data_IF_484694167743
#
_entry.id   IF_484694167743
#
_cell.length_a   1.000
_cell.length_b   1.000
_cell.length_c   1.000
_cell.angle_alpha   90.00
_cell.angle_beta   90.00
_cell.angle_gamma   90.00
#
_symmetry.space_group_name_H-M   'P 1'
#
loop_
_entity.id
_entity.type
_entity.pdbx_description
1 polymer ?
#
# COMPACT_ATOMS: atom_id res chain seq x y z
N UNK A 1 -2.88 -26.59 8.86
CA UNK A 1 -1.74 -25.35 9.88
C UNK A 1 -0.54 -25.85 9.89
N UNK A 2 0.56 -25.59 9.78
CA UNK A 2 1.86 -25.65 10.63
C UNK A 2 1.91 -24.75 11.20
N UNK A 3 2.56 -24.97 12.74
CA UNK A 3 3.11 -23.87 13.72
C UNK A 3 4.32 -24.22 13.46
N UNK A 4 5.21 -22.44 13.78
CA UNK A 4 6.37 -22.53 14.49
C UNK A 4 6.46 -21.42 15.08
N UNK A 5 7.32 -21.89 16.86
CA UNK A 5 7.19 -20.88 17.62
C UNK A 5 8.33 -20.88 18.19
N UNK A 6 8.91 -19.56 18.64
CA UNK A 6 10.30 -19.45 19.58
C UNK A 6 9.69 -19.10 20.85
N UNK A 7 10.41 -19.72 22.05
CA UNK A 7 10.54 -19.68 23.50
C UNK A 7 11.64 -18.81 23.77
N UNK A 8 12.87 -18.76 23.38
CA UNK A 8 13.97 -17.80 23.74
C UNK A 8 13.93 -16.55 23.32
N UNK A 9 14.25 -15.56 23.71
CA UNK A 9 13.66 -14.20 23.11
C UNK A 9 14.54 -13.69 22.47
N UNK A 10 14.52 -13.17 21.44
CA UNK A 10 15.65 -13.27 20.11
C UNK A 10 15.82 -14.42 19.16
N UNK A 11 15.20 -15.50 19.48
CA UNK A 11 15.84 -16.64 18.58
C UNK A 11 14.59 -16.66 17.41
N UNK A 12 14.89 -16.70 16.01
CA UNK A 12 14.51 -16.53 14.82
C UNK A 12 13.45 -17.96 14.38
N UNK A 13 12.67 -17.46 13.49
CA UNK A 13 12.48 -18.35 12.62
C UNK A 13 12.79 -18.44 11.02
N UNK A 14 13.39 -19.31 10.99
CA UNK A 14 14.20 -19.71 9.35
C UNK A 14 13.50 -21.10 8.73
N UNK A 15 12.81 -20.09 8.14
CA UNK A 15 12.25 -21.53 7.01
C UNK A 15 12.65 -21.13 5.52
N UNK A 16 13.82 -20.94 5.27
CA UNK A 16 14.37 -20.41 4.19
C UNK A 16 15.06 -21.32 2.67
N UNK A 17 14.30 -22.35 2.78
CA UNK A 17 14.48 -23.21 2.00
C UNK A 17 13.39 -23.81 1.03
N UNK A 18 13.12 -23.92 -0.28
CA UNK A 18 12.00 -23.79 -0.38
C UNK A 18 10.93 -25.32 -0.05
N UNK A 19 10.19 -25.14 0.70
CA UNK A 19 9.43 -25.93 2.14
C UNK A 19 8.15 -25.71 0.95
N UNK A 20 7.01 -26.72 1.46
CA UNK A 20 5.56 -27.23 0.77
C UNK A 20 4.65 -27.43 1.77
N UNK A 21 4.04 -26.73 2.11
CA UNK A 21 2.97 -26.36 2.97
C UNK A 21 1.57 -26.59 2.41
N UNK A 22 1.03 -27.33 2.81
CA UNK A 22 -0.07 -27.39 2.43
C UNK A 22 -1.45 -27.05 2.80
N UNK A 23 -1.06 -25.82 4.10
CA UNK A 23 -2.06 -25.29 4.43
C UNK A 23 -1.22 -24.20 5.35
N UNK A 24 -2.11 -23.34 5.84
CA UNK A 24 -1.79 -22.14 6.56
C UNK A 24 -0.37 -22.46 7.70
N UNK A 25 0.48 -21.35 7.98
CA UNK A 25 1.19 -21.00 8.26
C UNK A 25 1.25 -20.07 9.46
N UNK A 26 1.20 -20.58 10.55
CA UNK A 26 1.65 -19.50 11.72
C UNK A 26 3.00 -19.49 12.10
N UNK A 27 3.81 -17.89 12.84
CA UNK A 27 5.33 -17.41 12.77
C UNK A 27 4.67 -16.79 14.06
N UNK A 28 5.57 -17.41 15.19
CA UNK A 28 5.53 -16.70 16.62
C UNK A 28 6.64 -16.87 16.94
N UNK A 29 7.44 -15.78 16.83
CA UNK A 29 8.53 -15.27 17.64
C UNK A 29 8.22 -14.44 18.82
N UNK A 30 9.29 -14.83 19.69
CA UNK A 30 9.68 -14.12 21.36
C UNK A 30 10.58 -13.32 21.77
N UNK A 31 10.63 -12.01 21.72
CA UNK A 31 11.42 -11.26 21.96
C UNK A 31 11.90 -9.89 21.29
N UNK A 32 12.33 -8.75 21.37
CA UNK A 32 12.48 -8.17 20.61
C UNK A 32 13.78 -8.27 19.25
N UNK A 33 13.49 -7.85 18.04
CA UNK A 33 14.50 -8.15 17.25
C UNK A 33 14.17 -9.90 16.22
N UNK A 34 13.53 -10.30 17.45
CA UNK A 34 13.53 -11.91 16.75
C UNK A 34 12.50 -11.76 15.01
N UNK A 35 13.38 -12.59 14.44
CA UNK A 35 12.37 -11.96 12.75
C UNK A 35 12.26 -13.56 12.46
N UNK A 36 11.12 -13.96 11.61
CA UNK A 36 10.44 -14.68 10.51
C UNK A 36 11.10 -14.66 9.43
N UNK A 37 11.59 -15.70 9.06
CA UNK A 37 11.77 -15.75 7.43
C UNK A 37 10.91 -17.13 6.70
N UNK A 38 10.00 -17.25 5.90
CA UNK A 38 9.41 -18.49 5.07
C UNK A 38 9.71 -18.37 3.66
N UNK A 39 10.23 -19.49 2.72
CA UNK A 39 9.71 -19.64 1.90
C UNK A 39 8.64 -20.29 0.94
N UNK A 40 8.03 -20.50 0.50
CA UNK A 40 7.29 -21.78 0.14
C UNK A 40 7.38 -21.71 -2.06
N UNK A 41 7.34 -23.02 -2.00
CA UNK A 41 7.84 -23.76 -3.10
C UNK A 41 6.07 -23.18 -3.95
N UNK A 42 5.36 -23.63 -3.44
CA UNK A 42 4.05 -23.06 -3.67
C UNK A 42 3.12 -21.82 -3.81
N UNK A 43 1.87 -21.60 -3.06
CA UNK A 43 1.34 -20.12 -2.54
C UNK A 43 1.59 -20.41 -0.95
N UNK A 44 1.79 -19.76 -0.51
CA UNK A 44 1.66 -19.52 1.00
C UNK A 44 0.77 -18.74 1.63
N UNK A 45 -0.02 -19.07 2.19
CA UNK A 45 -1.15 -18.86 3.30
C UNK A 45 -0.52 -18.95 4.68
N UNK A 46 -0.66 -17.38 5.19
CA UNK A 46 -0.24 -16.96 6.37
C UNK A 46 -1.00 -16.80 7.26
N UNK A 47 -1.20 -17.89 8.44
CA UNK A 47 -2.21 -17.86 9.77
C UNK A 47 -1.88 -16.69 10.43
N UNK A 48 -2.76 -16.92 11.55
CA UNK A 48 -2.56 -15.43 12.59
C UNK A 48 -1.22 -15.57 13.36
N UNK A 49 -0.20 -14.85 13.23
CA UNK A 49 1.55 -14.73 13.66
C UNK A 49 1.63 -13.66 14.17
N UNK A 50 2.39 -13.53 15.17
CA UNK A 50 3.04 -12.74 15.69
C UNK A 50 4.78 -12.32 15.54
N UNK A 51 5.24 -11.45 14.90
CA UNK A 51 6.79 -11.71 15.15
C UNK A 51 7.20 -9.89 15.24
N UNK A 52 8.15 -10.72 16.45
CA UNK A 52 8.56 -9.26 17.02
C UNK A 52 9.90 -9.12 16.52
N UNK A 53 9.98 -8.89 15.36
CA UNK A 53 11.30 -8.54 14.61
C UNK A 53 10.48 -8.24 12.84
N UNK A 54 11.37 -8.46 11.89
CA UNK A 54 11.15 -8.33 10.58
C UNK A 54 10.65 -9.71 10.03
N UNK A 55 9.87 -9.52 9.23
CA UNK A 55 8.99 -10.60 8.78
C UNK A 55 9.36 -11.00 6.77
N UNK A 56 9.99 -11.62 6.59
CA UNK A 56 10.31 -12.30 5.35
C UNK A 56 9.49 -13.08 4.61
N UNK A 57 8.34 -13.22 3.91
CA UNK A 57 7.95 -13.90 3.36
C UNK A 57 7.60 -14.08 1.80
N UNK A 58 8.11 -15.47 1.02
CA UNK A 58 7.82 -15.78 -0.40
C UNK A 58 7.47 -16.77 -0.74
N UNK A 59 6.44 -16.70 -1.98
CA UNK A 59 6.02 -17.78 -2.20
C UNK A 59 6.42 -18.28 -3.95
N UNK A 60 6.64 -19.55 -4.67
CA UNK A 60 7.94 -19.41 -5.57
C UNK A 60 6.83 -19.58 -6.71
N UNK A 61 5.79 -20.23 -6.51
CA UNK A 61 5.12 -20.91 -7.83
C UNK A 61 3.49 -20.19 -7.60
N UNK A 62 3.12 -19.84 -6.57
CA UNK A 62 1.23 -19.00 -5.99
C UNK A 62 1.55 -17.90 -5.58
N UNK A 63 0.28 -17.85 -4.85
CA UNK A 63 0.46 -16.39 -4.09
C UNK A 63 0.68 -16.26 -2.70
N UNK A 64 0.52 -15.23 -2.40
CA UNK A 64 0.80 -15.00 -0.47
C UNK A 64 -0.81 -14.38 0.09
N UNK A 65 -1.44 -14.81 0.81
CA UNK A 65 -2.40 -14.65 1.33
C UNK A 65 -2.52 -14.93 2.74
N UNK A 66 -3.13 -14.20 3.70
CA UNK A 66 -3.73 -14.36 5.31
C UNK A 66 -4.77 -14.98 5.29
N UNK A 67 -4.89 -15.75 6.17
CA UNK A 67 -6.15 -16.51 6.65
C UNK A 67 -6.02 -16.10 8.14
N UNK A 68 -5.30 -15.36 8.68
CA UNK A 68 -5.21 -14.36 10.11
C UNK A 68 -4.19 -13.17 10.52
N UNK A 69 -5.06 -12.56 11.52
CA UNK A 69 -3.90 -11.49 11.28
C UNK A 69 -2.70 -11.41 11.74
N UNK A 70 -1.57 -10.69 11.37
CA UNK A 70 -0.18 -10.59 11.08
C UNK A 70 -0.16 -9.50 12.02
N UNK A 71 0.74 -9.71 13.01
CA UNK A 71 1.07 -8.94 13.86
C UNK A 71 2.87 -8.68 13.71
N UNK A 72 3.44 -7.67 13.40
CA UNK A 72 4.70 -7.32 12.70
C UNK A 72 5.13 -6.21 13.53
N UNK A 73 6.31 -6.29 14.54
CA UNK A 73 6.92 -4.81 14.97
C UNK A 73 7.98 -4.27 13.62
N UNK A 74 8.80 -5.53 13.08
CA UNK A 74 9.94 -4.51 12.49
C UNK A 74 9.16 -4.65 11.28
N UNK A 75 10.32 -4.57 10.48
CA UNK A 75 9.46 -4.29 8.31
C UNK A 75 8.96 -5.84 8.20
N UNK A 76 8.19 -5.82 6.84
CA UNK A 76 7.70 -6.74 6.66
C UNK A 76 7.79 -7.29 5.02
N UNK A 77 8.63 -8.12 4.45
CA UNK A 77 8.67 -8.11 2.87
C UNK A 77 7.89 -9.44 2.58
N UNK A 78 6.86 -9.34 1.60
CA UNK A 78 6.25 -10.02 0.74
C UNK A 78 6.20 -10.11 -0.39
N UNK A 79 7.30 -11.59 -0.99
CA UNK A 79 7.53 -11.51 -2.69
C UNK A 79 7.03 -12.46 -2.64
N UNK A 80 6.19 -12.63 -4.33
CA UNK A 80 5.44 -13.96 -4.87
C UNK A 80 6.74 -13.67 -6.75
N UNK A 81 7.18 -15.18 -7.08
CA UNK A 81 8.02 -15.45 -8.05
C UNK A 81 7.28 -15.75 -9.00
N UNK A 82 6.27 -16.13 -9.16
CA UNK A 82 5.31 -16.65 -10.18
C UNK A 82 4.86 -15.31 -11.17
N UNK A 83 4.90 -15.85 -12.32
CA UNK A 83 3.97 -14.47 -12.94
C UNK A 83 2.50 -14.64 -12.93
N UNK A 84 2.04 -12.99 -12.40
CA UNK A 84 1.01 -13.11 -12.19
C UNK A 84 0.01 -13.63 -10.98
N UNK A 85 1.37 -13.98 -10.24
CA UNK A 85 0.58 -14.52 -8.46
C UNK A 85 0.81 -13.37 -7.76
N UNK A 86 -0.44 -13.05 -6.67
CA UNK A 86 -0.99 -11.99 -5.90
C UNK A 86 -0.52 -12.50 -4.63
N UNK A 87 -0.77 -11.19 -3.83
CA UNK A 87 -0.02 -10.78 -2.27
C UNK A 87 -1.68 -10.41 -2.03
N UNK A 88 -2.55 -10.79 -1.03
CA UNK A 88 -3.86 -10.56 -0.71
C UNK A 88 -3.64 -10.77 0.64
N UNK A 89 -3.02 -9.41 1.54
CA UNK A 89 -3.35 -9.57 3.36
C UNK A 89 -4.45 -8.37 3.38
N UNK A 90 -5.42 -9.13 4.06
CA UNK A 90 -6.95 -8.14 3.67
C UNK A 90 -7.45 -8.65 5.32
N UNK A 91 -6.29 -9.23 6.10
CA UNK A 91 -7.44 -8.87 7.29
C UNK A 91 -6.98 -7.70 8.27
N UNK A 92 -7.44 -7.51 9.13
CA UNK A 92 -6.63 -6.27 10.09
C UNK A 92 -5.65 -6.55 10.87
N UNK A 93 -4.06 -6.48 9.52
CA UNK A 93 -2.83 -6.35 10.16
C UNK A 93 -2.57 -5.41 11.05
N UNK A 94 -1.71 -5.44 11.99
CA UNK A 94 -0.63 -4.92 12.42
C UNK A 94 0.79 -4.63 12.30
N UNK A 95 1.34 -4.08 11.10
CA UNK A 95 2.32 -3.16 10.78
C UNK A 95 3.18 -2.68 11.85
N UNK A 96 4.08 -2.51 12.13
CA UNK A 96 4.32 -1.16 12.90
C UNK A 96 5.72 -0.89 12.23
N UNK A 97 6.24 -1.69 11.52
CA UNK A 97 7.62 -0.89 10.52
C UNK A 97 7.15 -0.91 8.85
N UNK A 98 7.82 -0.64 8.06
CA UNK A 98 7.77 -0.84 6.70
C UNK A 98 7.08 -2.01 6.06
N UNK A 99 6.08 -1.95 5.03
CA UNK A 99 5.76 -2.67 4.40
C UNK A 99 6.25 -3.27 2.99
N UNK A 100 6.66 -3.69 2.42
CA UNK A 100 7.40 -4.11 1.10
C UNK A 100 6.51 -5.00 0.20
N UNK A 101 6.17 -5.18 -1.07
CA UNK A 101 5.16 -5.90 -1.25
C UNK A 101 6.38 -5.84 -2.84
N UNK A 102 6.21 -7.42 -3.46
CA UNK A 102 7.01 -7.54 -4.80
C UNK A 102 6.21 -8.81 -5.55
N UNK A 103 5.70 -7.85 -6.69
CA UNK A 103 4.44 -9.14 -7.51
C UNK A 103 5.33 -8.87 -8.95
N UNK A 104 5.12 -9.59 -10.03
CA UNK A 104 5.39 -9.82 -11.47
C UNK A 104 4.42 -10.52 -12.52
N UNK A 105 3.79 -9.23 -13.10
CA UNK A 105 3.00 -9.52 -13.95
C UNK A 105 1.90 -8.60 -14.44
N UNK A 106 0.98 -8.54 -15.44
CA UNK A 106 0.20 -7.61 -15.14
C UNK A 106 -0.83 -7.77 -14.29
N UNK A 107 -1.36 -9.21 -14.30
CA UNK A 107 -2.83 -9.54 -13.20
C UNK A 107 -2.31 -10.13 -11.61
N UNK A 108 -0.85 -9.63 -11.84
CA UNK A 108 -0.13 -9.88 -9.83
C UNK A 108 -0.76 -8.48 -8.96
N UNK A 109 -1.60 -8.74 -8.93
CA UNK A 109 -1.91 -7.68 -7.77
C UNK A 109 -1.62 -7.76 -6.35
N UNK A 110 -1.51 -6.55 -5.79
CA UNK A 110 -1.48 -6.44 -4.16
C UNK A 110 -2.26 -5.92 -3.82
N UNK A 111 -3.10 -6.58 -2.59
CA UNK A 111 -4.22 -5.89 -1.39
C UNK A 111 -3.20 -5.76 -0.26
N UNK A 112 -2.87 -4.84 0.86
CA UNK A 112 -3.16 -4.73 1.92
C UNK A 112 -3.78 -3.72 2.88
N UNK A 113 -4.01 -4.60 3.95
CA UNK A 113 -4.79 -3.86 5.29
C UNK A 113 -4.03 -3.66 6.34
N UNK A 114 -4.17 -2.72 7.09
CA UNK A 114 -3.09 -2.09 8.09
C UNK A 114 -4.50 -1.03 9.23
N UNK A 115 -4.55 -2.37 10.43
CA UNK A 115 -5.28 -1.70 11.45
C UNK A 115 -4.92 -0.29 12.00
N UNK A 116 -3.72 -0.20 11.83
CA UNK A 116 -3.19 1.03 12.12
C UNK A 116 -3.16 2.02 10.94
N UNK A 117 -1.66 2.77 11.09
CA UNK A 117 -1.08 3.33 9.91
C UNK A 117 -0.01 2.60 9.02
N UNK A 118 -0.27 2.65 7.96
CA UNK A 118 0.69 1.45 6.68
C UNK A 118 1.74 2.47 6.49
N UNK A 119 3.02 2.30 6.63
CA UNK A 119 4.13 2.73 5.53
C UNK A 119 4.04 1.98 4.99
N UNK A 120 4.70 1.81 3.54
CA UNK A 120 4.84 1.28 2.13
C UNK A 120 6.56 1.35 2.27
N UNK A 121 6.91 0.38 2.29
CA UNK A 121 8.43 0.27 1.76
C UNK A 121 8.72 0.27 0.64
N UNK A 122 9.83 0.11 -0.09
CA UNK A 122 10.41 -0.30 -1.44
C UNK A 122 9.52 -1.09 -2.34
N UNK A 123 8.81 -1.11 -3.29
CA UNK A 123 7.75 -1.94 -3.81
C UNK A 123 7.38 -2.15 -5.09
N UNK A 124 7.07 -2.84 -5.50
CA UNK A 124 7.29 -3.32 -7.33
C UNK A 124 6.03 -4.27 -7.29
N UNK A 125 4.94 -3.77 -8.14
CA UNK A 125 3.13 -4.46 -7.95
C UNK A 125 3.00 -4.41 -10.06
N UNK A 126 3.34 -5.50 -10.39
CA UNK A 126 3.34 -5.67 -11.96
C UNK A 126 1.82 -6.00 -11.69
N UNK A 127 0.50 -5.80 -11.58
CA UNK A 127 -0.62 -5.45 -11.41
C UNK A 127 -1.41 -4.30 -10.58
N UNK A 128 -2.95 -4.47 -10.49
CA UNK A 128 -3.10 -3.25 -9.73
C UNK A 128 -2.64 -3.46 -7.40
N UNK A 129 -2.97 -2.66 -7.19
CA UNK A 129 -2.20 -2.33 -5.56
C UNK A 129 -3.61 -1.17 -5.45
N UNK A 130 -4.01 -2.08 -4.00
CA UNK A 130 -5.00 -1.29 -2.97
C UNK A 130 -4.21 -1.36 -1.21
N UNK A 131 -4.02 -0.60 -1.67
CA UNK A 131 -3.61 -0.15 0.28
C UNK A 131 -4.55 0.63 1.33
N UNK A 132 -4.90 0.37 2.52
CA UNK A 132 -5.88 0.12 3.19
C UNK A 132 -5.29 0.69 4.62
N UNK A 133 -5.24 1.67 5.30
CA UNK A 133 -5.08 1.88 6.83
C UNK A 133 -6.06 2.29 7.51
N UNK A 134 -7.01 1.44 8.39
CA UNK A 134 -7.90 1.82 9.42
C UNK A 134 -8.07 2.69 10.09
N UNK A 135 -6.63 2.29 10.69
CA UNK A 135 -6.47 3.77 11.81
C UNK A 135 -5.21 4.56 11.67
N UNK A 136 -4.90 5.15 11.04
CA UNK A 136 -3.43 5.57 10.73
C UNK A 136 -3.28 6.42 9.56
N UNK A 137 -2.20 7.07 9.17
CA UNK A 137 -1.96 7.51 7.81
C UNK A 137 -1.15 6.38 7.25
N UNK A 138 -1.27 7.05 5.91
CA UNK A 138 -0.64 5.79 5.05
C UNK A 138 0.18 6.53 4.14
N UNK A 139 2.04 6.00 4.67
CA UNK A 139 3.21 7.01 4.04
C UNK A 139 3.70 5.73 3.17
N UNK A 140 4.51 6.31 2.78
CA UNK A 140 5.62 5.83 1.89
C UNK A 140 7.47 5.88 2.67
N UNK A 141 8.18 4.76 3.09
CA UNK A 141 9.52 5.05 3.02
C UNK A 141 10.55 4.47 2.10
N UNK A 142 9.78 3.77 1.13
CA UNK A 142 10.53 3.93 -0.02
C UNK A 142 9.57 3.96 -1.63
N UNK A 143 10.23 4.03 -2.65
CA UNK A 143 9.69 4.12 -3.98
C UNK A 143 8.41 3.07 -4.29
N UNK A 144 7.47 2.99 -4.46
CA UNK A 144 6.61 2.86 -4.99
C UNK A 144 6.60 2.67 -6.67
N UNK A 145 7.03 1.72 -7.45
CA UNK A 145 6.84 0.80 -8.44
C UNK A 145 5.26 0.26 -9.13
N UNK A 146 4.52 0.97 -9.51
CA UNK A 146 3.48 0.56 -9.26
C UNK A 146 2.69 0.35 -11.18
N UNK A 147 2.72 -0.76 -11.61
CA UNK A 147 2.11 -0.78 -13.10
C UNK A 147 0.88 -0.80 -13.61
N UNK A 148 0.00 -1.53 -12.84
CA UNK A 148 -1.56 -1.31 -12.33
C UNK A 148 -1.99 -0.02 -11.93
N UNK A 149 -3.88 -0.34 -11.55
CA UNK A 149 -4.17 1.17 -10.82
C UNK A 149 -3.20 0.99 -9.52
N UNK A 150 -3.67 1.66 -8.61
CA UNK A 150 -3.06 2.05 -7.61
C UNK A 150 -4.60 2.89 -6.38
N UNK A 151 -4.62 2.43 -5.40
CA UNK A 151 -5.93 2.58 -4.68
C UNK A 151 -5.50 3.05 -3.20
N UNK A 152 -5.14 3.80 -2.62
CA UNK A 152 -5.32 4.08 -1.22
C UNK A 152 -6.19 4.87 -0.31
N UNK A 153 -6.18 4.27 0.76
CA UNK A 153 -7.70 4.35 1.64
C UNK A 153 -7.26 4.40 2.79
N UNK A 154 -7.38 5.78 3.89
CA UNK A 154 -7.73 5.86 5.30
C UNK A 154 -8.92 5.99 5.67
N UNK A 155 -9.54 5.10 6.60
CA UNK A 155 -11.04 5.46 6.81
C UNK A 155 -11.30 5.82 8.44
N UNK A 156 -10.48 6.38 8.94
CA UNK A 156 -10.64 6.86 10.00
C UNK A 156 -10.86 8.85 10.12
N UNK A 157 -11.20 10.04 10.68
CA UNK A 157 -11.07 11.22 10.61
C UNK A 157 -9.43 11.46 10.83
N UNK A 158 -9.25 12.76 10.10
CA UNK A 158 -7.69 13.19 10.43
C UNK A 158 -6.94 12.55 10.26
N UNK A 159 -6.97 11.28 9.11
CA UNK A 159 -5.28 10.78 8.77
C UNK A 159 -5.03 10.92 7.52
N UNK A 160 -4.21 11.28 7.04
CA UNK A 160 -3.42 11.80 6.21
C UNK A 160 -3.08 10.59 4.78
N UNK A 161 -2.23 10.83 3.79
CA UNK A 161 -1.77 10.16 2.79
C UNK A 161 -0.44 10.82 2.45
N UNK A 162 0.45 10.56 2.72
CA UNK A 162 1.78 10.91 2.65
C UNK A 162 2.60 10.19 1.40
N UNK A 163 2.22 10.42 -0.10
CA UNK A 163 3.54 9.39 -0.99
C UNK A 163 4.27 10.43 -1.10
N UNK A 164 5.07 11.45 -0.63
CA UNK A 164 6.26 12.11 -1.09
C UNK A 164 7.53 11.34 -1.76
N UNK A 165 7.77 10.40 -1.98
CA UNK A 165 9.18 10.11 -2.25
C UNK A 165 8.48 9.81 -4.14
N UNK A 166 9.80 9.87 -4.67
CA UNK A 166 9.58 9.91 -6.52
C UNK A 166 9.14 8.61 -6.51
N UNK A 167 7.76 8.14 -6.23
CA UNK A 167 7.02 7.24 -6.74
C UNK A 167 6.68 6.94 -8.74
N UNK A 168 6.62 6.24 -9.07
CA UNK A 168 6.38 5.36 -10.33
C UNK A 168 4.78 4.69 -10.42
N UNK A 169 3.86 5.47 -10.73
CA UNK A 169 2.54 4.98 -11.41
C UNK A 169 2.51 4.87 -12.58
N UNK A 170 2.14 4.09 -13.29
CA UNK A 170 1.95 4.04 -14.91
C UNK A 170 0.63 4.02 -15.72
N UNK A 171 -0.04 3.87 -14.81
CA UNK A 171 -1.75 4.11 -14.89
C UNK A 171 -2.71 5.04 -13.98
N UNK A 172 -3.80 4.88 -13.54
CA UNK A 172 -4.32 5.58 -12.41
C UNK A 172 -4.35 5.66 -10.84
N UNK A 173 -3.90 6.44 -9.94
CA UNK A 173 -4.27 6.68 -9.02
C UNK A 173 -5.42 6.88 -8.21
N UNK A 174 -6.02 6.19 -7.50
CA UNK A 174 -6.90 6.62 -6.80
C UNK A 174 -6.67 6.91 -5.19
N UNK A 175 -7.15 7.95 -4.32
CA UNK A 175 -6.79 8.42 -2.96
C UNK A 175 -7.83 8.54 -2.01
N UNK A 176 -7.86 8.19 -1.09
CA UNK A 176 -9.25 8.61 -0.14
C UNK A 176 -8.43 8.78 1.27
N UNK A 177 -8.68 9.97 1.97
CA UNK A 177 -7.92 10.51 3.22
C UNK A 177 -9.35 10.52 3.85
N UNK A 178 -9.72 9.73 5.08
CA UNK A 178 -10.73 9.71 6.12
C UNK A 178 -11.59 9.20 5.66
N UNK A 179 -13.06 9.61 6.07
CA UNK A 179 -14.45 8.59 6.70
C UNK A 179 -14.80 9.53 6.37
N UNK A 180 -14.95 10.22 5.98
CA UNK A 180 -16.17 11.35 5.11
C UNK A 180 -16.62 12.44 6.38
N UNK A 181 -15.86 12.76 7.31
CA UNK A 181 -16.09 13.52 8.52
C UNK A 181 -15.60 14.47 8.06
N UNK A 182 -16.26 15.76 8.20
CA UNK A 182 -15.38 17.05 8.53
C UNK A 182 -13.91 17.27 8.99
N UNK A 183 -13.28 16.75 8.97
CA UNK A 183 -11.88 16.40 9.98
C UNK A 183 -10.63 17.16 8.76
N UNK A 184 -9.70 17.64 9.19
CA UNK A 184 -8.56 18.00 7.81
C UNK A 184 -7.85 16.75 7.67
N UNK A 185 -7.95 16.19 6.66
CA UNK A 185 -7.24 14.89 6.02
C UNK A 185 -6.42 15.78 4.65
N UNK A 186 -4.72 15.98 5.11
CA UNK A 186 -4.06 16.41 3.99
C UNK A 186 -3.64 15.08 2.64
N UNK A 187 -3.75 15.49 1.44
CA UNK A 187 -2.74 14.46 0.44
C UNK A 187 -1.33 14.94 0.15
N UNK A 188 -0.62 14.51 0.26
CA UNK A 188 0.80 14.53 -0.66
C UNK A 188 1.37 13.57 -1.55
N UNK A 189 1.36 13.75 -3.23
CA UNK A 189 1.41 12.83 -3.63
C UNK A 189 2.76 13.61 -4.68
N UNK A 190 3.51 12.46 -5.10
CA UNK A 190 5.20 12.58 -5.76
C UNK A 190 4.89 11.40 -6.27
N UNK A 191 4.85 11.83 -7.91
CA UNK A 191 4.98 11.28 -9.47
C UNK A 191 6.57 11.23 -10.03
N UNK A 192 6.98 10.59 -9.96
CA UNK A 192 8.22 10.47 -10.55
C UNK A 192 7.78 10.71 -12.70
N UNK A 193 6.57 10.48 -13.17
CA UNK A 193 6.44 10.68 -14.50
C UNK A 193 4.92 11.87 -14.34
N UNK A 194 4.34 11.44 -15.34
CA UNK A 194 2.88 12.41 -15.69
C UNK A 194 1.68 11.70 -14.34
N UNK A 195 1.37 12.61 -13.98
CA UNK A 195 0.03 12.22 -13.16
C UNK A 195 -1.22 12.34 -13.58
N UNK A 196 -1.70 11.36 -13.85
CA UNK A 196 -3.00 10.80 -14.02
C UNK A 196 -4.31 10.73 -12.55
N UNK A 197 -4.57 11.39 -12.01
CA UNK A 197 -5.62 12.00 -11.22
C UNK A 197 -6.68 11.26 -11.82
N UNK A 198 -7.15 10.32 -11.41
CA UNK A 198 -8.51 9.35 -11.94
C UNK A 198 -8.99 8.73 -10.64
N UNK A 199 -10.69 9.02 -10.35
CA UNK A 199 -11.47 8.55 -9.16
C UNK A 199 -12.44 7.55 -9.69
N UNK A 200 -13.06 7.05 -8.27
CA UNK A 200 -14.12 6.15 -8.48
C UNK A 200 -15.04 6.66 -7.24
N UNK A 201 -16.10 6.90 -7.36
CA UNK A 201 -17.34 7.40 -6.70
C UNK A 201 -17.69 6.17 -5.65
N UNK A 202 -17.30 6.81 -4.35
CA UNK A 202 -18.25 6.16 -3.24
C UNK A 202 -18.69 7.69 -2.26
N UNK A 203 -19.75 7.39 -1.58
CA UNK A 203 -20.22 8.65 -1.25
C UNK A 203 -20.00 8.72 0.29
N UNK A 204 -19.76 9.71 0.61
CA UNK A 204 -19.88 10.62 1.84
C UNK A 204 -18.45 11.32 1.76
N UNK A 205 -18.06 11.98 0.93
CA UNK A 205 -17.26 14.05 1.36
C UNK A 205 -16.08 13.44 1.76
N UNK A 206 -15.10 13.46 1.11
CA UNK A 206 -14.00 14.26 1.87
C UNK A 206 -13.10 13.10 1.30
N UNK A 207 -12.00 13.72 0.12
CA UNK A 207 -10.87 13.95 -1.02
C UNK A 207 -11.10 12.12 -1.75
N UNK A 208 -11.99 12.77 -3.05
CA UNK A 208 -12.50 11.79 -3.43
C UNK A 208 -11.84 12.69 -5.24
N UNK A 209 -10.72 11.52 -5.48
CA UNK A 209 -10.22 11.53 -6.89
C UNK A 209 -11.36 11.00 -7.86
N UNK A 210 -12.33 11.32 -7.99
CA UNK A 210 -13.10 10.19 -8.96
C UNK A 210 -13.73 11.33 -10.39
N UNK A 211 -13.72 10.18 -11.08
CA UNK A 211 -14.15 10.41 -12.66
C UNK A 211 -15.69 11.21 -13.21
N UNK A 212 -16.20 10.39 -11.94
CA UNK A 212 -17.53 10.70 -12.34
C UNK A 212 -18.41 11.90 -10.87
N UNK A 213 -17.38 12.29 -10.42
CA UNK A 213 -17.70 13.32 -9.19
C UNK A 213 -16.36 13.86 -8.94
N UNK A 214 -16.85 14.73 -7.76
CA UNK A 214 -15.41 15.75 -7.87
C UNK A 214 -14.46 15.34 -6.84
N UNK A 215 -13.38 16.00 -6.72
CA UNK A 215 -12.08 16.27 -6.19
C UNK A 215 -12.50 17.32 -4.70
N UNK A 216 -12.68 16.55 -4.07
CA UNK A 216 -13.00 16.94 -2.77
C UNK A 216 -12.04 16.91 -1.57
N UNK A 217 -11.14 18.19 -1.29
CA UNK A 217 -10.34 18.04 -0.08
C UNK A 217 -10.33 19.07 1.18
N UNK A 218 -10.67 18.59 2.33
CA UNK A 218 -11.19 19.53 2.99
C UNK A 218 -9.75 20.09 4.01
N UNK A 219 -8.92 19.34 3.88
CA UNK A 219 -7.04 19.72 3.87
C UNK A 219 -6.48 20.69 3.23
N UNK A 220 -4.93 20.26 2.80
CA UNK A 220 -4.16 20.64 2.00
C UNK A 220 -4.15 19.87 0.89
N UNK A 221 -3.87 20.31 -0.46
CA UNK A 221 -3.80 19.07 -1.50
C UNK A 221 -2.06 19.72 -2.32
N UNK A 222 -1.41 18.66 -2.17
CA UNK A 222 0.14 18.84 -2.41
C UNK A 222 0.17 17.64 -3.80
N UNK A 223 0.24 18.13 -5.20
CA UNK A 223 0.55 16.98 -6.34
C UNK A 223 1.63 17.52 -6.65
N UNK A 224 2.52 16.61 -7.37
CA UNK A 224 3.85 16.98 -7.89
C UNK A 224 3.88 15.92 -8.69
N UNK A 225 4.44 16.33 -10.26
CA UNK A 225 4.89 15.21 -11.33
C UNK A 225 6.19 15.71 -11.42
N UNK A 226 7.19 14.73 -11.30
CA UNK A 226 8.53 15.34 -11.48
C UNK A 226 8.70 15.28 -13.16
N UNK A 227 8.08 14.73 -14.18
CA UNK A 227 8.14 14.45 -15.48
C UNK A 227 6.79 14.39 -16.15
N UNK A 228 6.98 15.08 -16.83
CA UNK A 228 5.35 15.16 -17.88
C UNK A 228 3.99 16.15 -16.98
N UNK A 229 2.90 15.80 -17.07
CA UNK A 229 1.66 16.81 -17.26
C UNK A 229 0.89 16.49 -16.06
N UNK A 230 0.21 17.62 -15.11
CA UNK A 230 -0.89 17.30 -14.34
C UNK A 230 -2.17 17.31 -15.32
N UNK A 231 -3.26 16.63 -14.71
CA UNK A 231 -4.54 16.87 -15.48
C UNK A 231 -5.34 16.40 -14.88
N UNK A 232 -6.12 17.04 -14.80
CA UNK A 232 -7.89 17.01 -14.06
C UNK A 232 -8.69 16.27 -14.88
N UNK A 233 -9.78 15.14 -14.30
CA UNK A 233 -10.82 14.51 -15.14
C UNK A 233 -12.27 14.88 -14.53
N UNK A 234 -12.27 15.81 -13.30
CA UNK A 234 -13.24 16.00 -12.73
C UNK A 234 -12.66 17.35 -11.65
N UNK A 235 -14.28 17.90 -11.94
CA UNK A 235 -13.83 19.01 -10.27
C UNK A 235 -13.11 18.65 -9.14
N UNK A 236 -12.42 19.73 -8.70
CA UNK A 236 -11.30 19.67 -7.99
C UNK A 236 -11.83 20.90 -6.96
N UNK A 237 -12.33 19.96 -5.68
CA UNK A 237 -12.80 21.16 -4.60
C UNK A 237 -11.77 21.16 -4.00
N UNK A 238 -11.34 22.39 -3.07
CA UNK A 238 -9.75 21.90 -2.13
C UNK A 238 -10.69 22.75 -0.83
N UNK A 239 -10.55 22.90 0.43
CA UNK A 239 -11.41 23.41 1.63
C UNK A 239 -10.03 24.52 2.08
N UNK A 240 -8.65 23.82 1.63
CA UNK A 240 -7.47 24.94 2.77
C UNK A 240 -6.57 24.83 1.02
N UNK A 241 -5.25 24.79 1.18
CA UNK A 241 -4.41 25.09 0.45
C UNK A 241 -4.39 24.31 -1.16
N UNK A 242 -3.77 24.35 -2.20
CA UNK A 242 -3.69 23.25 -3.39
C UNK A 242 -2.76 23.53 -3.74
N UNK A 243 -1.69 22.82 -3.86
CA UNK A 243 -0.40 23.01 -4.56
C UNK A 243 -0.52 21.66 -5.74
N UNK A 244 -0.13 22.63 -7.17
CA UNK A 244 0.38 21.46 -8.50
C UNK A 244 1.26 22.04 -8.96
N UNK A 245 2.27 21.28 -9.28
CA UNK A 245 3.77 21.68 -9.54
C UNK A 245 4.45 20.12 -10.58
N UNK A 246 4.61 20.73 -11.96
CA UNK A 246 5.39 19.59 -12.54
C UNK A 246 7.04 19.97 -12.93
N UNK A 247 7.82 19.55 -12.95
CA UNK A 247 8.81 19.58 -12.88
C UNK A 247 9.63 19.64 -14.08
N UNK A 248 8.81 18.60 -15.20
CA UNK A 248 8.59 18.59 -16.48
C UNK A 248 9.19 20.14 -17.24
N UNK A 249 10.17 19.95 -18.40
CA UNK A 249 10.65 21.36 -19.17
C UNK A 249 9.44 21.58 -20.21
N UNK A 250 8.90 21.15 -20.08
CA UNK A 250 7.32 21.42 -21.03
C UNK A 250 5.94 20.71 -20.50
N UNK A 251 6.23 20.48 -18.87
CA UNK A 251 4.89 19.82 -18.37
C UNK A 251 3.82 20.97 -18.33
N UNK A 252 3.00 20.31 -18.27
CA UNK A 252 1.59 21.71 -18.68
C UNK A 252 0.48 20.93 -16.97
N UNK A 253 0.07 21.84 -16.55
CA UNK A 253 -0.79 21.63 -15.47
C UNK A 253 -2.29 21.50 -16.00
N UNK A 254 -3.55 21.18 -16.31
CA UNK A 254 -4.74 21.08 -16.91
C UNK A 254 -5.68 20.96 -16.05
N UNK A 255 -6.17 22.34 -15.20
CA UNK A 255 -7.41 22.30 -14.42
C UNK A 255 -8.50 22.79 -15.49
N UNK A 256 -8.91 21.97 -16.49
CA UNK A 256 -10.21 23.37 -16.98
C UNK A 256 -11.50 22.14 -17.01
N UNK A 257 -12.16 21.40 -15.72
CA UNK A 257 -13.43 21.29 -16.01
C UNK A 257 -13.93 21.92 -16.20
N UNK A 258 -14.69 22.25 -17.26
CA UNK A 258 -15.82 22.92 -17.24
C UNK A 258 -17.06 22.41 -17.51
N UNK A 259 -17.58 22.92 -16.00
CA UNK A 259 -19.40 23.06 -15.55
C UNK A 259 -19.97 23.82 -16.71
#
# INVERSE_FOLDING_TARGET
TSSFTTSASGADIVLNSENLFGGAVALNTTGSSAYATVVDASGLDLAASTVNGNLTATATTGNIEDSGVLTVTGNSSFTTSANNATITLNNANAFTGSVALSTTGSSAHATVVDASGLNLGTSTVGGNLVATATEGDISDSGILTITGAATFITTEATQDIILDLNNVFTTTVTMQAGDGSAAFNDITFVDSGAVNLHSEATSNGDLFIDASTDLDVDGDLVIKANAGNITQGSEVAVGATSTFTTSASNGTITLNDAD
#
